data_IF_390266249247
#
_entry.id   IF_390266249247
#
_cell.length_a   1.000
_cell.length_b   1.000
_cell.length_c   1.000
_cell.angle_alpha   90.00
_cell.angle_beta   90.00
_cell.angle_gamma   90.00
#
_symmetry.space_group_name_H-M   'P 1'
#
loop_
_entity.id
_entity.type
_entity.pdbx_description
1 polymer ?
#
# COMPACT_ATOMS: atom_id res chain seq x y z
N UNK A 1 -20.76 -13.15 14.42
CA UNK A 1 -19.98 -12.52 15.80
C UNK A 1 -20.95 -11.39 16.55
N UNK A 2 -21.50 -11.43 17.62
CA UNK A 2 -21.91 -10.75 18.07
C UNK A 2 -21.25 -9.82 18.84
N UNK A 3 -21.17 -8.62 19.01
CA UNK A 3 -20.12 -7.76 20.02
C UNK A 3 -21.32 -7.45 20.74
N UNK A 4 -20.86 -7.98 21.81
CA UNK A 4 -20.94 -7.24 23.70
C UNK A 4 -21.13 -5.94 23.79
N UNK A 5 -22.22 -5.71 24.38
CA UNK A 5 -22.01 -3.97 25.30
C UNK A 5 -20.55 -3.86 26.12
N UNK A 6 -20.26 -4.75 26.34
CA UNK A 6 -18.97 -4.40 27.47
C UNK A 6 -17.90 -4.00 26.50
N UNK A 7 -17.81 -5.28 25.48
CA UNK A 7 -16.57 -5.11 24.42
C UNK A 7 -16.62 -3.89 23.80
N UNK A 8 -17.93 -3.26 23.21
CA UNK A 8 -18.08 -2.00 22.86
C UNK A 8 -17.27 -0.76 24.01
N UNK A 9 -17.90 -1.22 25.12
CA UNK A 9 -17.27 -0.25 26.41
C UNK A 9 -15.71 -0.45 26.40
N UNK A 10 -15.22 -1.51 26.99
CA UNK A 10 -13.72 -2.20 26.57
C UNK A 10 -13.22 -1.31 25.41
N UNK A 11 -13.46 -1.07 23.95
CA UNK A 11 -12.73 -0.45 23.06
C UNK A 11 -13.10 0.55 23.14
N UNK A 12 -14.00 1.32 23.50
CA UNK A 12 -14.58 2.76 24.39
C UNK A 12 -13.09 3.44 25.28
N UNK A 13 -13.25 2.78 26.10
CA UNK A 13 -12.02 2.65 27.47
C UNK A 13 -10.85 2.43 26.99
N UNK A 14 -10.27 1.62 26.41
CA UNK A 14 -9.05 1.17 25.98
C UNK A 14 -8.75 2.44 24.74
N UNK A 15 -9.49 3.00 24.01
CA UNK A 15 -9.33 4.00 22.84
C UNK A 15 -9.00 5.40 23.72
N UNK A 16 -9.67 5.86 24.48
CA UNK A 16 -10.14 6.95 25.24
C UNK A 16 -8.90 7.29 26.31
N UNK A 17 -8.39 6.26 27.08
CA UNK A 17 -7.65 6.44 28.21
C UNK A 17 -6.00 5.17 27.98
N UNK A 18 -5.81 4.81 26.63
CA UNK A 18 -4.76 4.33 26.47
C UNK A 18 -3.83 4.77 24.97
N UNK A 19 -4.36 5.50 24.61
CA UNK A 19 -3.97 6.53 23.71
C UNK A 19 -3.56 5.17 22.09
N UNK A 20 -4.52 4.36 22.29
CA UNK A 20 -4.05 3.30 21.12
C UNK A 20 -3.85 3.88 19.46
N UNK A 21 -2.47 3.66 19.27
CA UNK A 21 -2.49 4.12 17.48
C UNK A 21 -2.30 2.54 16.65
N UNK A 22 -2.55 2.92 15.38
CA UNK A 22 -2.54 1.98 14.29
C UNK A 22 -1.15 2.28 13.71
N UNK A 23 0.09 1.22 14.27
CA UNK A 23 1.27 1.53 13.67
C UNK A 23 1.58 1.59 12.31
N UNK A 24 0.38 0.42 11.48
CA UNK A 24 0.50 0.93 9.78
C UNK A 24 -0.92 0.11 9.38
N UNK A 25 -0.85 0.69 8.86
CA UNK A 25 -1.93 -0.11 7.30
C UNK A 25 -0.90 -0.53 6.50
N UNK A 26 -0.81 -1.97 5.08
CA UNK A 26 -0.46 -1.98 4.45
C UNK A 26 -1.52 -2.28 3.46
N UNK A 27 -1.18 -2.17 1.87
CA UNK A 27 -2.13 -2.34 1.15
C UNK A 27 -1.24 -3.53 0.06
N UNK A 28 -1.60 -4.68 -0.04
CA UNK A 28 -1.19 -6.02 -1.02
C UNK A 28 -1.96 -6.02 -2.56
N UNK A 29 -1.42 -5.71 -3.11
CA UNK A 29 -0.96 -5.33 -4.74
C UNK A 29 -0.40 -6.46 -5.60
N UNK A 30 -1.32 -7.35 -6.35
CA UNK A 30 -1.13 -8.43 -7.46
C UNK A 30 -0.94 -7.67 -8.72
N UNK A 31 0.56 -7.22 -9.13
CA UNK A 31 0.74 -6.82 -10.57
C UNK A 31 1.06 -7.83 -12.12
N UNK A 32 1.09 -9.18 -11.29
CA UNK A 32 1.18 -10.11 -12.61
C UNK A 32 0.41 -10.09 -13.66
N UNK A 33 -1.00 -9.28 -13.59
CA UNK A 33 -1.39 -8.49 -14.59
C UNK A 33 -1.09 -7.16 -15.46
N UNK A 34 0.19 -7.18 -14.70
CA UNK A 34 0.43 -5.81 -15.35
C UNK A 34 2.19 -6.44 -16.67
N UNK A 35 2.15 -7.24 -16.10
CA UNK A 35 3.66 -7.89 -16.46
C UNK A 35 3.57 -7.48 -18.15
N UNK A 36 5.16 -7.07 -19.24
CA UNK A 36 5.01 -6.97 -20.06
C UNK A 36 6.39 -7.59 -20.87
N UNK A 37 6.63 -7.66 -21.89
CA UNK A 37 7.73 -7.71 -22.54
C UNK A 37 8.17 -6.23 -22.87
N UNK A 38 7.59 -5.50 -22.70
CA UNK A 38 7.87 -3.67 -23.03
C UNK A 38 8.22 -3.06 -21.81
N UNK A 39 9.10 -3.03 -21.61
CA UNK A 39 9.72 -2.30 -20.07
C UNK A 39 8.57 -0.95 -20.09
N UNK A 40 8.50 -0.31 -20.75
CA UNK A 40 7.74 0.85 -20.88
C UNK A 40 6.77 0.71 -20.46
N UNK A 41 5.89 0.10 -21.45
CA UNK A 41 4.22 -0.68 -20.81
C UNK A 41 3.91 -0.90 -19.52
N UNK A 42 5.28 -2.18 -19.07
CA UNK A 42 4.84 -2.65 -17.56
C UNK A 42 4.44 -1.61 -16.98
N UNK A 43 6.21 -0.26 -17.09
CA UNK A 43 6.20 0.33 -15.72
C UNK A 43 5.29 1.20 -15.57
N UNK A 44 4.62 1.66 -17.21
CA UNK A 44 3.59 2.23 -16.69
C UNK A 44 2.15 1.92 -16.28
N UNK A 45 1.98 0.49 -16.47
CA UNK A 45 0.94 0.13 -16.26
C UNK A 45 0.85 -0.09 -14.06
N UNK A 46 2.27 -0.69 -13.85
CA UNK A 46 2.65 -0.75 -12.27
C UNK A 46 2.44 0.54 -12.30
N UNK A 47 3.04 2.10 -12.57
CA UNK A 47 2.74 2.75 -12.09
C UNK A 47 1.33 3.31 -11.54
N UNK A 48 0.41 3.30 -12.16
CA UNK A 48 -0.94 3.57 -12.60
C UNK A 48 -1.65 2.79 -11.51
N UNK A 49 -1.47 1.90 -11.23
CA UNK A 49 -2.05 0.60 -10.44
C UNK A 49 -1.35 0.73 -8.91
N UNK A 50 -0.46 1.23 -8.86
CA UNK A 50 0.26 1.34 -7.25
C UNK A 50 -0.81 3.45 -7.28
N UNK A 51 -0.48 3.78 -8.24
CA UNK A 51 -1.37 5.38 -8.16
C UNK A 51 -2.56 5.43 -7.37
N UNK A 52 -3.05 4.74 -8.60
CA UNK A 52 -4.61 4.36 -8.32
C UNK A 52 -5.23 3.94 -6.84
N UNK A 53 -4.45 3.00 -6.91
CA UNK A 53 -4.84 1.72 -5.19
C UNK A 53 -4.06 2.65 -3.95
N UNK A 54 -3.56 3.10 -4.09
CA UNK A 54 -2.44 3.73 -2.91
C UNK A 54 -3.53 4.97 -2.73
N UNK A 55 -4.10 5.88 -3.64
CA UNK A 55 -4.49 6.97 -3.51
C UNK A 55 -5.99 6.43 -2.84
N UNK A 56 -6.42 5.49 -2.85
CA UNK A 56 -7.68 4.84 -2.33
C UNK A 56 -7.24 4.56 -1.24
N UNK A 57 -6.18 3.61 -0.66
CA UNK A 57 -5.64 3.50 0.40
C UNK A 57 -5.88 4.78 1.77
N UNK A 58 -5.21 5.60 0.87
CA UNK A 58 -5.11 7.45 1.19
C UNK A 58 -6.25 7.59 2.14
N UNK A 59 -7.35 7.75 1.41
CA UNK A 59 -9.00 7.91 1.28
C UNK A 59 -9.46 6.99 2.49
N UNK A 60 -9.62 6.04 2.08
CA UNK A 60 -10.32 5.16 3.17
C UNK A 60 -9.68 4.94 4.72
N UNK A 61 -8.30 5.26 4.61
CA UNK A 61 -7.31 5.52 5.93
C UNK A 61 -7.85 6.54 6.95
N UNK A 62 -7.98 8.11 5.86
CA UNK A 62 -8.32 9.28 6.29
C UNK A 62 -10.04 9.23 7.07
N UNK A 63 -10.88 8.42 6.49
CA UNK A 63 -12.18 8.44 6.88
C UNK A 63 -12.12 7.25 8.00
N UNK A 64 -11.24 6.41 8.57
CA UNK A 64 -11.63 5.55 9.01
C UNK A 64 -10.48 6.30 10.44
N UNK A 65 -9.69 7.02 10.11
CA UNK A 65 -9.18 7.68 11.15
C UNK A 65 -10.08 8.92 11.92
N UNK A 66 -10.94 9.76 10.83
CA UNK A 66 -12.22 10.44 11.49
C UNK A 66 -12.97 9.97 12.16
N UNK A 67 -13.56 8.52 11.64
CA UNK A 67 -14.47 7.75 12.01
C UNK A 67 -14.51 7.25 13.48
N UNK A 68 -12.83 6.84 13.80
CA UNK A 68 -13.12 6.47 15.52
C UNK A 68 -12.22 6.73 16.14
N UNK A 69 -11.51 7.87 15.74
CA UNK A 69 -10.69 8.68 16.51
C UNK A 69 -9.06 8.48 16.82
N UNK A 70 -8.76 6.92 15.79
CA UNK A 70 -7.33 6.62 16.18
C UNK A 70 -6.84 7.04 15.07
N UNK A 71 -5.49 7.56 15.20
CA UNK A 71 -4.31 7.71 14.43
C UNK A 71 -3.82 6.63 13.68
N UNK A 72 -3.80 6.70 12.27
CA UNK A 72 -2.66 5.81 11.50
C UNK A 72 -1.40 6.38 10.82
N UNK A 73 -0.37 5.67 11.73
CA UNK A 73 0.48 6.51 11.71
C UNK A 73 1.88 6.23 10.14
N UNK A 74 1.38 4.79 9.61
CA UNK A 74 2.03 4.36 8.53
C UNK A 74 1.02 3.89 7.45
N UNK A 75 1.19 3.98 6.22
CA UNK A 75 0.50 3.46 5.10
C UNK A 75 1.44 3.06 4.28
N UNK A 76 1.49 1.73 3.83
CA UNK A 76 2.40 0.97 3.10
C UNK A 76 1.71 0.08 2.11
N UNK A 77 2.16 -0.08 1.29
CA UNK A 77 2.47 -1.20 -0.65
C UNK A 77 3.03 -1.99 0.13
N UNK A 78 2.81 -3.22 -0.01
CA UNK A 78 2.78 -4.47 -0.35
C UNK A 78 2.68 -5.16 -2.66
N UNK A 79 3.99 -5.49 -2.83
CA UNK A 79 3.79 -5.74 -4.15
C UNK A 79 3.85 -7.24 -4.68
N UNK A 80 3.68 -8.01 -5.55
CA UNK A 80 4.28 -9.08 -5.88
C UNK A 80 5.87 -8.72 -6.00
N UNK A 81 6.14 -9.73 -5.59
CA UNK A 81 8.09 -9.98 -5.85
C UNK A 81 8.67 -9.33 -7.00
N UNK A 82 9.35 -8.50 -7.09
CA UNK A 82 9.95 -8.08 -8.27
C UNK A 82 10.65 -9.24 -8.97
N UNK A 83 11.22 -9.80 -8.48
CA UNK A 83 12.06 -10.60 -9.16
C UNK A 83 10.86 -11.91 -10.34
N UNK A 84 9.80 -11.79 -9.57
CA UNK A 84 9.08 -12.96 -10.83
C UNK A 84 7.80 -11.57 -12.10
N UNK A 85 8.27 -10.58 -11.30
CA UNK A 85 7.55 -9.06 -12.32
C UNK A 85 8.27 -8.87 -13.30
N UNK A 86 10.12 -9.15 -13.29
CA UNK A 86 10.51 -8.83 -14.17
C UNK A 86 11.12 -10.25 -14.70
N UNK A 87 11.04 -11.20 -14.66
CA UNK A 87 10.86 -12.82 -15.55
C UNK A 87 10.87 -12.14 -17.02
N UNK A 88 9.71 -11.53 -17.59
CA UNK A 88 9.53 -11.54 -19.06
C UNK A 88 10.67 -10.06 -19.73
N UNK A 89 11.29 -9.47 -19.09
CA UNK A 89 12.18 -8.45 -19.51
C UNK A 89 13.81 -8.89 -19.46
N UNK A 90 14.38 -8.49 -20.19
CA UNK A 90 15.77 -8.40 -19.78
C UNK A 90 16.27 -8.15 -18.43
N UNK A 91 17.23 -9.51 -18.36
CA UNK A 91 17.97 -9.42 -16.84
C UNK A 91 19.05 -8.31 -17.19
N UNK A 92 19.22 -6.89 -16.97
CA UNK A 92 19.95 -6.20 -16.90
C UNK A 92 19.92 -5.42 -15.68
N UNK A 93 21.15 -4.60 -14.88
CA UNK A 93 21.20 -3.39 -13.87
C UNK A 93 19.88 -2.27 -14.57
N UNK A 94 20.20 -1.79 -15.21
CA UNK A 94 19.70 -1.09 -16.18
C UNK A 94 17.37 -1.45 -15.77
N UNK A 95 17.32 -2.33 -16.62
CA UNK A 95 15.70 -2.88 -16.29
C UNK A 95 14.77 -2.63 -15.16
N UNK A 96 16.23 -3.61 -13.67
CA UNK A 96 15.73 -3.35 -12.84
C UNK A 96 15.77 -2.10 -12.00
N UNK A 97 16.71 -1.06 -12.15
CA UNK A 97 16.72 0.39 -11.34
C UNK A 97 15.86 0.83 -11.84
N UNK A 98 15.33 0.93 -13.04
CA UNK A 98 14.25 1.42 -14.16
C UNK A 98 12.62 1.08 -13.13
N UNK A 99 12.79 -0.44 -13.01
CA UNK A 99 11.16 -0.58 -12.36
C UNK A 99 11.35 0.23 -11.11
N UNK A 100 12.63 0.05 -10.05
CA UNK A 100 12.84 0.33 -8.45
C UNK A 100 12.47 1.81 -9.02
N UNK A 101 12.83 2.56 -9.80
CA UNK A 101 12.65 4.01 -9.84
C UNK A 101 10.87 4.27 -10.18
N UNK A 102 10.40 3.45 -10.69
CA UNK A 102 9.04 3.15 -10.96
C UNK A 102 8.45 3.14 -9.89
N UNK A 103 8.79 2.22 -9.08
CA UNK A 103 7.68 2.21 -7.79
C UNK A 103 8.17 2.95 -7.07
N UNK A 104 9.63 3.41 -6.57
CA UNK A 104 9.61 5.00 -6.20
C UNK A 104 8.66 6.33 -6.46
N UNK A 105 9.05 6.60 -8.05
CA UNK A 105 7.73 7.58 -7.98
C UNK A 105 6.37 7.10 -7.64
N UNK A 106 5.66 6.24 -7.80
CA UNK A 106 4.39 5.67 -7.78
C UNK A 106 4.26 6.15 -6.31
N UNK A 107 5.08 5.24 -5.62
CA UNK A 107 4.79 5.83 -3.92
C UNK A 107 4.57 6.89 -3.49
N UNK A 108 5.59 8.07 -3.94
CA UNK A 108 5.33 9.25 -3.90
C UNK A 108 4.39 9.88 -4.44
N UNK A 109 4.25 9.64 -5.61
CA UNK A 109 2.65 10.10 -5.91
C UNK A 109 1.41 9.78 -5.58
N UNK A 110 1.30 8.54 -4.90
CA UNK A 110 0.58 7.88 -4.30
C UNK A 110 0.06 8.90 -2.76
N UNK A 111 1.16 9.69 -2.14
CA UNK A 111 1.18 9.75 -0.62
C UNK A 111 1.49 8.38 0.12
N UNK A 112 2.34 7.49 -0.15
CA UNK A 112 2.78 6.06 1.12
C UNK A 112 4.18 6.03 1.05
N UNK A 113 4.37 5.66 2.36
CA UNK A 113 5.28 5.72 3.01
C UNK A 113 6.21 4.70 2.55
N UNK A 114 6.17 3.80 2.52
CA UNK A 114 6.54 2.86 2.12
C UNK A 114 6.21 1.77 0.70
N UNK A 115 7.38 1.08 -0.26
CA UNK A 115 7.01 0.02 -1.08
C UNK A 115 7.75 -0.87 -1.17
N UNK A 116 7.30 -2.13 -1.01
CA UNK A 116 7.94 -3.46 -0.70
C UNK A 116 7.24 -4.35 -1.71
N UNK A 117 8.93 -5.36 -1.64
CA UNK A 117 8.08 -6.70 -2.51
C UNK A 117 9.35 -6.71 -3.94
#
# INVERSE_FOLDING_TARGET
MRISVEEVFETVQMTMDQHFDIRTTTLGINLKDCMDRDSKAFNKRVHDRIVKMGTLLNKYADELESKYGIPIINRRISITPASILLEPLPKTIPTVVAFAKTLDSAAKKAGIDFIGG
#
